data_IF_380648631891
#
_entry.id   IF_380648631891
#
_cell.length_a   1.000
_cell.length_b   1.000
_cell.length_c   1.000
_cell.angle_alpha   90.00
_cell.angle_beta   90.00
_cell.angle_gamma   90.00
#
_symmetry.space_group_name_H-M   'P 1'
#
loop_
_entity.id
_entity.type
_entity.pdbx_description
1 polymer ?
#
# COMPACT_ATOMS: atom_id res chain seq x y z
N UNK A 1 -13.55 90.95 21.15
CA UNK A 1 -14.66 90.73 21.16
C UNK A 1 -15.31 90.42 19.75
N UNK A 2 -16.21 89.23 19.73
CA UNK A 2 -17.03 89.30 18.58
C UNK A 2 -17.10 88.09 18.71
N UNK A 3 -18.89 87.24 18.58
CA UNK A 3 -19.48 86.04 19.28
C UNK A 3 -18.88 85.02 18.57
N UNK A 4 -18.95 83.21 19.22
CA UNK A 4 -18.89 81.90 18.50
C UNK A 4 -20.37 81.72 18.73
N UNK A 5 -20.89 81.34 17.28
CA UNK A 5 -22.30 80.91 17.14
C UNK A 5 -22.14 79.35 16.90
N UNK A 6 -23.20 78.50 17.76
CA UNK A 6 -23.61 77.29 17.91
C UNK A 6 -23.29 76.73 16.25
N UNK A 7 -23.60 75.50 15.89
CA UNK A 7 -24.15 74.16 15.69
C UNK A 7 -23.72 72.73 15.09
N UNK A 8 -23.57 72.00 15.37
CA UNK A 8 -23.64 70.49 15.64
C UNK A 8 -24.02 69.98 13.49
N UNK A 9 -23.35 69.51 13.58
CA UNK A 9 -23.21 69.12 12.17
C UNK A 9 -22.61 67.04 11.77
N UNK A 10 -23.52 66.36 11.32
CA UNK A 10 -23.32 64.91 10.93
C UNK A 10 -23.05 64.67 9.54
N UNK A 11 -22.01 64.23 9.18
CA UNK A 11 -22.07 63.54 7.76
C UNK A 11 -21.34 62.67 7.37
N UNK A 12 -21.65 61.76 6.78
CA UNK A 12 -21.22 60.56 5.98
C UNK A 12 -20.16 60.66 4.98
N UNK A 13 -19.70 59.96 4.69
CA UNK A 13 -18.97 59.82 3.01
C UNK A 13 -17.98 60.65 2.56
N UNK A 14 -16.86 60.24 2.20
CA UNK A 14 -16.32 59.11 1.36
C UNK A 14 -14.84 58.99 1.34
N UNK A 15 -14.44 57.54 1.13
CA UNK A 15 -12.62 57.96 0.65
C UNK A 15 -12.47 55.95 0.04
N UNK A 16 -12.66 56.15 -1.20
CA UNK A 16 -12.24 55.36 -2.48
C UNK A 16 -11.15 54.40 -2.04
N UNK A 17 -11.57 53.32 -2.66
CA UNK A 17 -10.58 52.30 -2.26
C UNK A 17 -10.58 51.40 -3.74
N UNK A 18 -9.04 51.72 -4.22
CA UNK A 18 -8.62 51.22 -5.73
C UNK A 18 -9.20 49.52 -5.93
N UNK A 19 -9.32 49.33 -7.11
CA UNK A 19 -9.73 47.70 -7.64
C UNK A 19 -8.27 47.46 -7.59
N UNK A 20 -8.10 46.10 -7.07
CA UNK A 20 -7.07 45.17 -7.49
C UNK A 20 -7.18 43.91 -7.77
N UNK A 21 -8.08 43.79 -8.68
CA UNK A 21 -8.69 42.34 -9.60
C UNK A 21 -7.74 41.47 -9.33
N UNK A 22 -8.35 40.46 -7.73
CA UNK A 22 -7.48 39.10 -7.81
C UNK A 22 -8.11 38.10 -8.58
N UNK A 23 -7.38 37.89 -9.95
CA UNK A 23 -8.16 36.83 -10.22
C UNK A 23 -7.81 35.34 -9.69
N UNK A 24 -9.05 35.17 -9.50
CA UNK A 24 -9.67 33.87 -8.24
C UNK A 24 -9.63 32.66 -9.23
N UNK A 25 -8.13 32.30 -9.50
CA UNK A 25 -8.10 30.58 -9.94
C UNK A 25 -8.68 29.64 -8.85
N UNK A 26 -9.92 29.63 -8.47
CA UNK A 26 -10.44 29.25 -7.23
C UNK A 26 -10.13 27.60 -7.42
N UNK A 27 -9.20 27.18 -6.63
CA UNK A 27 -8.67 25.96 -6.40
C UNK A 27 -9.48 25.10 -6.37
N UNK A 28 -9.99 24.07 -7.55
CA UNK A 28 -10.39 22.97 -7.58
C UNK A 28 -10.23 21.86 -6.47
N UNK A 29 -9.15 22.43 -5.97
CA UNK A 29 -8.73 21.40 -4.53
C UNK A 29 -9.46 21.71 -2.96
N UNK A 30 -9.05 23.16 -3.30
CA UNK A 30 -10.25 23.67 -1.83
C UNK A 30 -11.89 23.31 -2.01
N UNK A 31 -12.36 23.53 -3.13
CA UNK A 31 -13.78 23.19 -3.77
C UNK A 31 -14.16 21.72 -3.40
N UNK A 32 -13.30 21.01 -3.76
CA UNK A 32 -13.46 19.46 -3.97
C UNK A 32 -13.10 18.74 -2.37
N UNK A 33 -12.07 19.69 -1.58
CA UNK A 33 -11.91 19.45 -0.43
C UNK A 33 -13.36 19.91 0.44
N UNK A 34 -13.95 21.07 0.52
CA UNK A 34 -14.50 22.24 1.00
C UNK A 34 -16.42 20.88 0.83
N UNK A 35 -16.42 20.40 -0.36
CA UNK A 35 -17.56 19.16 -1.08
C UNK A 35 -17.71 18.04 -0.30
N UNK A 36 -16.11 17.41 -0.20
CA UNK A 36 -16.09 16.15 0.47
C UNK A 36 -16.07 16.42 2.06
N UNK A 37 -15.87 17.75 2.84
CA UNK A 37 -15.57 17.81 3.91
C UNK A 37 -17.06 18.25 4.76
N UNK A 38 -17.82 19.04 3.61
CA UNK A 38 -18.88 19.85 3.85
C UNK A 38 -19.45 17.99 4.03
N UNK A 39 -19.93 17.60 3.20
CA UNK A 39 -20.38 15.77 3.08
C UNK A 39 -20.22 14.93 4.37
N UNK A 40 -18.89 14.93 4.66
CA UNK A 40 -18.28 14.17 6.38
C UNK A 40 -18.79 15.33 7.02
N UNK A 41 -18.64 16.62 7.03
CA UNK A 41 -19.28 17.18 8.67
C UNK A 41 -20.37 17.18 8.24
N UNK A 42 -21.48 16.95 7.56
CA UNK A 42 -22.55 16.59 7.68
C UNK A 42 -22.81 15.26 8.65
N UNK A 43 -22.01 14.20 7.70
CA UNK A 43 -22.32 12.55 8.72
C UNK A 43 -21.96 12.38 9.64
N UNK A 44 -21.09 13.36 9.82
CA UNK A 44 -20.21 13.42 11.65
C UNK A 44 -20.89 14.21 12.58
N UNK A 45 -20.86 15.46 12.44
CA UNK A 45 -22.24 16.36 13.23
C UNK A 45 -22.99 15.69 13.70
N UNK A 46 -23.83 14.61 13.58
CA UNK A 46 -24.98 13.96 13.47
C UNK A 46 -24.25 12.65 14.33
N UNK A 47 -23.32 12.22 14.89
CA UNK A 47 -22.39 10.75 15.25
C UNK A 47 -21.91 11.42 16.64
N UNK A 48 -21.96 12.28 17.30
CA UNK A 48 -21.25 12.42 18.48
C UNK A 48 -22.85 11.93 19.17
N UNK A 49 -22.64 10.35 19.40
CA UNK A 49 -23.04 9.54 20.65
C UNK A 49 -22.20 9.79 21.66
N UNK A 50 -22.54 9.42 23.06
CA UNK A 50 -21.89 9.89 24.35
C UNK A 50 -20.54 8.97 24.58
N UNK A 51 -19.51 9.23 23.60
CA UNK A 51 -17.90 8.71 23.67
C UNK A 51 -18.17 7.49 22.54
N UNK A 52 -18.41 7.32 21.47
CA UNK A 52 -19.12 6.12 20.66
C UNK A 52 -18.87 7.11 19.28
N UNK A 53 -18.60 6.49 18.33
CA UNK A 53 -18.42 7.06 16.70
C UNK A 53 -19.10 5.93 16.15
N UNK A 54 -20.33 6.19 15.08
CA UNK A 54 -20.70 5.55 14.00
C UNK A 54 -19.72 4.92 13.11
N UNK A 55 -20.02 4.15 12.75
CA UNK A 55 -19.49 3.49 11.68
C UNK A 55 -20.07 2.33 10.37
N UNK A 56 -20.32 3.12 9.28
CA UNK A 56 -20.88 2.33 8.14
C UNK A 56 -19.83 1.05 7.76
N UNK A 57 -20.43 -0.45 7.96
CA UNK A 57 -20.27 -1.08 7.79
C UNK A 57 -19.85 -1.57 6.53
N UNK A 58 -20.50 -1.48 5.25
CA UNK A 58 -19.80 -1.07 4.01
C UNK A 58 -18.40 -0.70 3.63
N UNK A 59 -18.39 0.80 4.13
CA UNK A 59 -17.20 1.56 4.21
C UNK A 59 -15.89 0.64 4.54
N UNK A 60 -16.17 0.76 5.67
CA UNK A 60 -15.27 -0.23 6.64
C UNK A 60 -14.94 -1.32 6.26
N UNK A 61 -15.47 -2.06 5.57
CA UNK A 61 -15.63 -3.54 4.69
C UNK A 61 -14.49 -3.02 3.99
N UNK A 62 -14.87 -2.28 3.17
CA UNK A 62 -13.71 -1.92 1.73
C UNK A 62 -12.44 -1.48 2.05
N UNK A 63 -12.66 -1.03 3.06
CA UNK A 63 -11.10 0.11 3.57
C UNK A 63 -10.24 -1.07 4.27
N UNK A 64 -11.06 -2.03 4.70
CA UNK A 64 -10.00 -2.85 6.05
C UNK A 64 -9.57 -4.30 4.27
N UNK A 65 -10.57 -4.53 3.67
CA UNK A 65 -9.93 -5.35 2.43
C UNK A 65 -8.99 -4.61 1.77
N UNK A 66 -8.95 -3.77 1.28
CA UNK A 66 -8.46 -2.89 0.79
C UNK A 66 -7.11 -2.94 1.66
N UNK A 67 -6.90 -2.45 2.55
CA UNK A 67 -5.20 -3.02 3.04
C UNK A 67 -5.24 -4.02 3.94
N UNK A 68 -5.58 -5.00 3.92
CA UNK A 68 -4.89 -6.52 3.71
C UNK A 68 -4.50 -6.59 2.46
N UNK A 69 -5.67 -6.75 1.21
CA UNK A 69 -4.91 -6.82 0.06
C UNK A 69 -3.47 -6.35 -0.08
N UNK A 70 -3.35 -4.90 0.25
CA UNK A 70 -2.16 -4.19 0.02
C UNK A 70 -0.97 -4.41 0.52
N UNK A 71 -0.87 -4.98 1.92
CA UNK A 71 -0.11 -5.32 2.92
C UNK A 71 0.52 -6.50 2.28
N UNK A 72 -0.69 -7.25 2.30
CA UNK A 72 -0.15 -9.30 1.70
C UNK A 72 0.64 -9.27 0.40
N UNK A 73 0.21 -8.28 -0.87
CA UNK A 73 0.87 -7.83 -1.98
C UNK A 73 2.48 -7.65 -1.99
N UNK A 74 2.54 -6.71 -0.66
CA UNK A 74 3.46 -5.96 -0.75
C UNK A 74 4.56 -6.86 0.23
N UNK A 75 4.09 -7.60 1.17
CA UNK A 75 4.85 -8.79 2.40
C UNK A 75 5.23 -9.72 1.10
N UNK A 76 4.28 -10.13 0.34
CA UNK A 76 4.58 -11.28 -0.94
C UNK A 76 5.94 -10.96 -1.81
N UNK A 77 6.01 -9.48 -2.44
CA UNK A 77 6.65 -8.91 -2.74
C UNK A 77 8.21 -9.42 -2.49
N UNK A 78 8.18 -8.84 -1.26
CA UNK A 78 9.56 -8.67 -0.21
C UNK A 78 10.23 -10.20 -0.46
N UNK A 79 9.03 -11.19 0.27
CA UNK A 79 9.42 -12.87 0.77
C UNK A 79 10.02 -13.47 -0.78
N UNK A 80 9.46 -12.77 -2.05
CA UNK A 80 9.44 -13.58 -3.57
C UNK A 80 11.03 -13.17 -3.30
N UNK A 81 11.27 -11.82 -3.35
CA UNK A 81 12.63 -11.00 -3.80
C UNK A 81 13.79 -11.59 -2.70
N UNK A 82 13.30 -12.04 -1.28
CA UNK A 82 14.02 -12.91 -0.72
C UNK A 82 14.71 -13.91 -0.66
N UNK A 83 13.50 -15.01 -0.71
CA UNK A 83 13.34 -16.66 -1.42
C UNK A 83 14.33 -16.56 -3.02
N UNK A 84 14.28 -15.38 -3.95
CA UNK A 84 15.18 -15.47 -5.19
C UNK A 84 16.66 -15.48 -4.51
N UNK A 85 17.18 -14.21 -3.55
CA UNK A 85 18.03 -13.92 -3.20
C UNK A 85 18.80 -15.17 -2.80
N UNK A 86 18.06 -15.87 -1.47
CA UNK A 86 19.04 -16.65 -0.81
C UNK A 86 19.03 -18.32 -1.57
N UNK A 87 17.99 -18.70 -2.84
CA UNK A 87 18.22 -19.20 -3.84
C UNK A 87 19.59 -19.20 -4.55
N UNK A 88 19.56 -18.02 -5.02
CA UNK A 88 21.23 -17.77 -5.39
C UNK A 88 22.00 -17.76 -4.42
N UNK A 89 22.29 -17.05 -3.57
CA UNK A 89 23.56 -17.32 -2.30
C UNK A 89 23.76 -18.55 -1.98
N UNK A 90 22.58 -19.40 -1.88
CA UNK A 90 22.74 -21.12 -1.15
C UNK A 90 22.26 -22.14 -1.76
N UNK A 91 22.44 -22.06 -2.92
CA UNK A 91 22.18 -23.28 -4.06
C UNK A 91 21.92 -24.47 -3.68
N UNK A 92 22.76 -25.29 -2.58
CA UNK A 92 22.87 -26.23 -2.15
C UNK A 92 22.30 -26.28 -0.67
N UNK A 93 21.84 -25.47 -0.17
CA UNK A 93 20.98 -25.50 1.19
C UNK A 93 19.50 -26.39 1.03
N UNK A 94 19.65 -27.03 1.52
CA UNK A 94 18.46 -27.91 1.75
C UNK A 94 17.13 -27.39 2.14
N UNK A 95 17.02 -26.30 3.18
CA UNK A 95 16.38 -25.42 3.83
C UNK A 95 15.67 -24.62 2.49
N UNK A 96 16.43 -24.44 1.87
CA UNK A 96 16.19 -23.50 0.72
C UNK A 96 15.47 -23.80 -0.38
N UNK A 97 16.09 -25.19 -0.72
CA UNK A 97 15.48 -25.89 -1.90
C UNK A 97 13.89 -26.41 -1.31
N UNK A 98 13.63 -26.66 0.11
CA UNK A 98 12.49 -27.09 0.21
C UNK A 98 11.57 -25.67 0.09
N UNK A 99 11.67 -24.27 0.91
CA UNK A 99 10.89 -23.63 0.73
C UNK A 99 10.42 -22.90 -0.70
N UNK A 100 11.27 -23.36 -2.16
CA UNK A 100 11.00 -22.85 -3.03
C UNK A 100 10.05 -24.37 -3.99
N UNK A 101 9.87 -25.18 -3.04
CA UNK A 101 8.58 -26.05 -3.62
C UNK A 101 7.41 -25.84 -3.13
N UNK A 102 6.56 -25.94 -4.59
CA UNK A 102 5.05 -25.38 -4.39
C UNK A 102 3.95 -25.37 -3.10
N UNK A 103 4.45 -26.43 -2.92
CA UNK A 103 4.04 -26.71 -1.74
C UNK A 103 3.99 -25.97 -0.19
N UNK A 104 5.63 -25.41 -0.22
CA UNK A 104 5.92 -24.61 0.63
C UNK A 104 5.56 -23.37 0.35
N UNK A 105 5.06 -23.16 -1.14
CA UNK A 105 5.19 -21.32 -1.47
C UNK A 105 3.41 -21.45 -1.22
N UNK A 106 2.64 -22.28 -1.26
CA UNK A 106 0.86 -22.41 -1.02
C UNK A 106 1.26 -22.13 0.43
N UNK A 107 1.90 -22.56 1.29
CA UNK A 107 2.05 -22.54 3.01
C UNK A 107 2.37 -20.70 3.45
N UNK A 108 3.47 -20.34 2.63
CA UNK A 108 3.84 -19.42 3.34
C UNK A 108 3.12 -18.29 2.65
N UNK A 109 2.15 -18.22 1.37
CA UNK A 109 1.21 -17.71 0.98
C UNK A 109 0.09 -17.39 2.31
N UNK A 110 -0.67 -18.66 2.45
CA UNK A 110 -1.61 -18.64 3.39
C UNK A 110 -1.37 -18.23 4.59
N UNK A 111 0.10 -18.50 5.33
CA UNK A 111 0.36 -17.98 6.60
C UNK A 111 0.48 -16.64 6.07
N UNK A 112 1.13 -15.72 5.38
CA UNK A 112 1.15 -14.06 4.90
C UNK A 112 -0.28 -13.78 5.08
N UNK A 113 -1.33 -13.94 4.52
CA UNK A 113 -2.36 -13.76 4.65
C UNK A 113 -3.42 -13.70 5.51
N UNK A 114 -2.75 -14.89 6.13
CA UNK A 114 -3.55 -15.09 7.77
C UNK A 114 -3.46 -14.04 8.50
N UNK A 115 -1.95 -13.94 9.02
CA UNK A 115 -1.05 -12.99 9.48
C UNK A 115 -1.92 -11.14 9.50
N UNK A 116 -2.04 -11.24 8.06
CA UNK A 116 -1.74 -9.60 7.98
C UNK A 116 -3.64 -9.73 8.04
N UNK A 117 -4.42 -10.62 7.98
CA UNK A 117 -5.69 -10.58 8.11
C UNK A 117 -6.01 -10.54 9.59
N UNK A 118 -5.68 -11.55 10.73
CA UNK A 118 -5.57 -11.31 12.09
C UNK A 118 -4.86 -9.57 12.57
N UNK A 119 -4.41 -9.13 11.90
CA UNK A 119 -3.68 -7.90 12.57
C UNK A 119 -4.21 -6.80 11.77
N UNK A 120 -5.02 -6.98 10.97
CA UNK A 120 -5.75 -6.10 10.25
C UNK A 120 -7.34 -5.40 10.78
N UNK A 121 -8.14 -6.89 11.63
CA UNK A 121 -9.31 -6.89 11.73
C UNK A 121 -9.58 -6.94 13.04
N UNK A 122 -8.15 -6.89 14.06
CA UNK A 122 -8.09 -7.09 15.68
C UNK A 122 -9.40 -5.79 16.41
N UNK A 123 -9.15 -4.08 15.43
CA UNK A 123 -9.95 -3.56 16.38
C UNK A 123 -11.45 -3.63 16.10
N UNK A 124 -11.89 -4.59 15.17
CA UNK A 124 -13.77 -4.99 14.98
C UNK A 124 -14.05 -5.32 16.40
N UNK A 125 -12.70 -6.41 17.23
CA UNK A 125 -13.58 -6.92 18.87
C UNK A 125 -13.46 -5.67 19.20
N UNK A 126 -13.66 -4.56 19.46
CA UNK A 126 -14.52 -3.54 20.24
C UNK A 126 -14.96 -2.80 19.87
N UNK A 127 -15.61 -2.76 18.31
CA UNK A 127 -17.51 -2.52 17.97
C UNK A 127 -18.76 -3.25 18.38
N UNK A 128 -19.39 -2.10 18.99
CA UNK A 128 -20.80 -2.70 19.77
C UNK A 128 -21.80 -2.38 18.68
N UNK A 129 -23.27 -2.71 19.03
CA UNK A 129 -24.10 -2.25 18.46
C UNK A 129 -25.29 -1.95 19.37
N UNK A 130 -25.28 -0.99 18.75
CA UNK A 130 -26.35 0.54 19.95
C UNK A 130 -27.22 0.61 19.21
N UNK A 131 -28.63 0.68 20.09
CA UNK A 131 -29.85 1.32 20.12
C UNK A 131 -29.99 3.03 19.95
N UNK A 132 -30.32 4.06 18.93
CA UNK A 132 -29.54 5.10 18.58
C UNK A 132 -30.58 6.05 19.66
N UNK A 133 -32.08 5.50 19.89
CA UNK A 133 -32.68 6.34 20.77
C UNK A 133 -32.51 6.66 22.33
N UNK A 134 -31.60 5.63 22.83
CA UNK A 134 -31.33 5.79 24.37
C UNK A 134 -29.77 5.92 24.33
N UNK A 135 -29.16 5.93 23.16
CA UNK A 135 -27.84 6.95 23.35
C UNK A 135 -27.12 7.80 22.79
N UNK A 136 -28.44 8.99 22.56
CA UNK A 136 -28.25 10.01 21.82
C UNK A 136 -27.54 10.92 22.63
N UNK A 137 -26.50 12.03 22.41
CA UNK A 137 -26.14 12.75 23.42
C UNK A 137 -26.60 13.42 23.99
N UNK A 138 -26.92 14.44 24.99
CA UNK A 138 -27.62 15.58 25.59
C UNK A 138 -27.87 16.32 24.49
N UNK A 139 -27.20 16.78 23.66
CA UNK A 139 -27.18 17.89 22.49
C UNK A 139 -28.88 17.33 21.76
N UNK A 140 -28.66 15.95 21.72
CA UNK A 140 -29.57 15.55 20.43
C UNK A 140 -30.63 15.25 21.51
N UNK A 141 -30.76 14.68 22.29
CA UNK A 141 -32.01 14.76 23.66
C UNK A 141 -33.14 15.65 23.41
N UNK A 142 -32.51 17.02 23.01
CA UNK A 142 -33.58 17.73 23.58
C UNK A 142 -33.93 18.28 21.80
N UNK A 143 -34.12 18.15 20.77
CA UNK A 143 -34.68 17.89 19.51
C UNK A 143 -35.97 16.95 19.31
N UNK A 144 -36.74 17.68 19.29
CA UNK A 144 -37.95 16.46 18.53
C UNK A 144 -37.85 15.40 18.37
N UNK A 145 -37.89 14.73 19.02
CA UNK A 145 -38.43 13.18 18.57
C UNK A 145 -38.71 12.34 17.51
N UNK A 146 -39.61 13.44 15.94
CA UNK A 146 -40.22 13.37 15.28
C UNK A 146 -39.07 13.60 13.57
N UNK A 147 -38.09 13.82 14.62
CA UNK A 147 -36.53 13.73 13.75
C UNK A 147 -35.71 12.90 13.61
N UNK A 148 -36.03 11.53 14.59
CA UNK A 148 -34.44 10.58 14.45
C UNK A 148 -35.44 9.28 14.41
N UNK A 149 -35.48 8.67 13.44
CA UNK A 149 -35.49 7.73 13.17
C UNK A 149 -34.99 6.66 13.77
N UNK A 150 -35.63 5.78 14.90
CA UNK A 150 -35.14 4.53 15.58
C UNK A 150 -34.42 3.37 14.37
N UNK A 151 -33.42 3.23 14.72
CA UNK A 151 -32.22 2.37 14.53
C UNK A 151 -31.04 1.61 14.98
N UNK A 152 -30.41 0.57 14.68
CA UNK A 152 -29.76 -0.40 15.47
C UNK A 152 -28.33 0.35 14.56
N UNK A 153 -26.77 0.70 15.16
CA UNK A 153 -26.01 1.79 14.73
C UNK A 153 -25.15 0.56 15.36
N UNK A 154 -24.04 0.31 14.32
CA UNK A 154 -22.75 -0.09 14.67
C UNK A 154 -22.13 1.11 14.71
N UNK A 155 -20.95 1.14 16.77
CA UNK A 155 -20.17 2.14 17.03
C UNK A 155 -18.83 1.88 17.75
N UNK A 156 -18.01 2.34 16.84
CA UNK A 156 -16.85 2.42 18.40
C UNK A 156 -16.50 3.17 19.13
N UNK A 157 -15.85 2.74 20.12
CA UNK A 157 -15.42 3.13 21.23
C UNK A 157 -14.75 4.73 21.09
N UNK A 158 -14.58 5.94 21.27
CA UNK A 158 -13.98 7.03 21.37
C UNK A 158 -12.66 6.72 21.14
N UNK A 159 -12.04 6.17 22.41
CA UNK A 159 -10.55 6.01 22.90
C UNK A 159 -10.09 4.86 22.28
N UNK A 160 -10.80 4.22 20.96
CA UNK A 160 -10.35 3.69 20.08
C UNK A 160 -9.69 4.59 19.33
N UNK A 161 -10.08 5.27 18.85
CA UNK A 161 -9.50 6.27 17.71
C UNK A 161 -8.26 6.97 17.98
N UNK A 162 -8.16 7.14 19.48
CA UNK A 162 -6.97 7.83 20.19
C UNK A 162 -5.75 6.54 20.28
N UNK A 163 -6.35 5.47 20.61
CA UNK A 163 -5.43 4.02 20.05
C UNK A 163 -4.71 3.87 19.05
N UNK A 164 -5.86 4.16 18.05
CA UNK A 164 -5.39 3.90 16.85
C UNK A 164 -4.57 5.07 15.78
N UNK A 165 -4.53 5.99 16.36
CA UNK A 165 -3.55 7.58 16.14
C UNK A 165 -2.49 7.17 16.84
N UNK A 166 -2.06 6.56 18.35
CA UNK A 166 -0.99 6.35 18.61
C UNK A 166 -0.24 5.10 17.81
N UNK A 167 -0.84 4.44 17.48
CA UNK A 167 -0.57 3.28 16.81
C UNK A 167 -0.28 3.48 15.26
N UNK A 168 -0.83 4.68 14.80
CA UNK A 168 0.06 5.15 13.71
C UNK A 168 1.25 5.57 13.26
N UNK A 169 1.97 6.03 14.54
CA UNK A 169 3.55 6.12 14.65
C UNK A 169 4.01 4.25 13.72
N UNK A 170 4.09 2.91 14.45
CA UNK A 170 4.16 2.11 13.91
C UNK A 170 3.55 1.44 12.94
N UNK A 171 2.18 2.06 11.99
CA UNK A 171 1.56 1.69 10.84
C UNK A 171 2.75 2.36 9.88
N UNK A 172 3.44 3.26 10.32
CA UNK A 172 4.10 4.41 9.39
C UNK A 172 5.52 3.32 9.25
N UNK A 173 6.25 2.88 9.68
CA UNK A 173 7.30 1.94 10.32
C UNK A 173 7.36 0.41 9.41
N UNK A 174 5.83 0.00 9.44
CA UNK A 174 5.37 -1.23 9.25
C UNK A 174 5.57 -0.68 7.49
N UNK A 175 4.80 0.32 7.03
CA UNK A 175 4.96 0.36 5.15
C UNK A 175 6.26 1.38 4.59
N UNK A 176 7.02 1.67 5.55
CA UNK A 176 8.52 2.54 4.94
C UNK A 176 9.29 1.38 5.30
N UNK A 177 9.58 -0.18 6.08
CA UNK A 177 10.38 -1.20 5.93
C UNK A 177 9.99 -1.95 4.51
N UNK A 178 9.35 -2.38 4.23
CA UNK A 178 9.20 -2.70 2.45
C UNK A 178 9.97 -1.88 1.19
N UNK A 179 9.51 -0.27 1.63
CA UNK A 179 10.58 0.46 0.70
C UNK A 179 12.21 0.62 0.43
N UNK A 180 12.20 -0.28 2.12
CA UNK A 180 13.88 0.07 2.25
C UNK A 180 14.68 -1.69 2.11
N UNK A 181 13.61 -2.67 2.99
CA UNK A 181 14.14 -3.76 2.56
C UNK A 181 14.70 -4.63 1.24
N UNK A 182 13.15 -3.81 0.39
CA UNK A 182 13.33 -4.23 -0.81
C UNK A 182 14.54 -4.51 -2.08
N UNK A 183 15.13 -2.65 -1.88
CA UNK A 183 16.26 -2.77 -2.84
C UNK A 183 17.57 -3.06 -1.81
N UNK A 184 17.29 -3.23 -0.35
CA UNK A 184 18.62 -4.17 -0.06
C UNK A 184 18.98 -5.53 -0.40
N UNK A 185 17.70 -6.28 -1.06
CA UNK A 185 17.68 -7.53 -1.21
C UNK A 185 18.09 -7.44 -2.48
N UNK A 186 17.74 -6.67 -3.58
CA UNK A 186 17.83 -6.78 -4.72
C UNK A 186 19.05 -6.31 -5.13
N UNK A 187 20.32 -4.81 -4.14
CA UNK A 187 21.45 -4.82 -4.02
C UNK A 187 22.14 -6.39 -4.23
N UNK A 188 21.82 -6.92 -3.14
CA UNK A 188 22.58 -8.66 -3.02
C UNK A 188 22.29 -9.67 -4.22
N UNK A 189 21.17 -9.14 -4.60
CA UNK A 189 21.04 -10.30 -5.52
C UNK A 189 21.82 -9.82 -6.86
N UNK A 190 21.60 -8.67 -7.14
CA UNK A 190 22.43 -7.78 -8.45
C UNK A 190 24.03 -8.72 -8.27
N UNK A 191 24.82 -8.33 -6.85
CA UNK A 191 26.09 -8.33 -7.00
C UNK A 191 26.41 -10.07 -6.69
N UNK A 192 25.37 -10.62 -6.61
CA UNK A 192 25.55 -12.43 -6.63
C UNK A 192 25.72 -12.52 -8.14
N UNK A 193 24.52 -12.10 -9.31
CA UNK A 193 24.28 -12.47 -10.03
C UNK A 193 25.29 -12.07 -11.29
N UNK A 194 25.96 -10.68 -10.69
CA UNK A 194 27.29 -10.68 -11.25
C UNK A 194 28.53 -11.00 -11.08
N UNK A 195 28.53 -11.78 -9.48
CA UNK A 195 29.51 -12.62 -9.51
C UNK A 195 29.90 -14.16 -9.93
N UNK A 196 28.32 -14.07 -10.59
CA UNK A 196 28.33 -15.83 -11.00
C UNK A 196 28.45 -15.69 -12.48
N UNK A 197 27.99 -14.56 -13.09
CA UNK A 197 28.10 -14.13 -14.50
C UNK A 197 30.03 -13.91 -14.30
N UNK A 198 30.96 -13.25 -13.88
CA UNK A 198 32.04 -13.18 -14.06
C UNK A 198 32.55 -14.52 -13.60
N UNK A 199 32.02 -15.11 -13.14
CA UNK A 199 32.52 -16.63 -12.99
C UNK A 199 32.66 -17.64 -14.06
N UNK A 200 31.26 -17.49 -14.88
CA UNK A 200 30.86 -18.54 -15.99
C UNK A 200 31.81 -17.73 -17.04
N UNK A 201 32.01 -16.04 -17.40
CA UNK A 201 32.56 -15.57 -18.31
C UNK A 201 34.28 -16.05 -18.10
N UNK A 202 34.84 -16.22 -17.01
CA UNK A 202 36.15 -16.40 -16.82
C UNK A 202 36.33 -18.33 -17.54
N UNK A 203 35.73 -18.85 -17.16
CA UNK A 203 35.31 -20.56 -18.23
C UNK A 203 35.08 -20.72 -19.08
N UNK A 204 34.56 -19.68 -19.60
CA UNK A 204 34.18 -19.64 -21.17
C UNK A 204 34.79 -18.68 -21.96
N UNK A 205 35.85 -18.40 -22.24
CA UNK A 205 36.49 -17.58 -23.18
C UNK A 205 35.79 -17.27 -24.45
N UNK A 206 34.88 -16.49 -24.23
CA UNK A 206 34.54 -15.89 -26.12
C UNK A 206 33.26 -16.11 -26.66
N UNK A 207 32.14 -15.85 -25.68
CA UNK A 207 30.61 -15.75 -26.16
C UNK A 207 30.19 -14.50 -25.46
N UNK A 208 30.04 -14.28 -26.78
CA UNK A 208 29.35 -12.65 -26.78
C UNK A 208 28.13 -12.09 -26.02
N UNK A 209 28.11 -10.85 -24.80
CA UNK A 209 27.67 -10.55 -24.15
C UNK A 209 25.85 -10.57 -24.61
N UNK A 210 24.88 -11.48 -24.14
CA UNK A 210 23.66 -11.30 -24.06
C UNK A 210 23.52 -9.82 -23.41
N UNK A 211 22.88 -9.05 -23.98
CA UNK A 211 22.62 -7.51 -22.61
C UNK A 211 22.04 -8.16 -21.44
N UNK A 212 22.08 -7.63 -20.92
CA UNK A 212 21.86 -7.59 -19.38
C UNK A 212 20.44 -7.08 -18.95
N UNK A 213 19.20 -7.39 -20.11
CA UNK A 213 18.09 -7.09 -19.95
C UNK A 213 17.57 -7.39 -18.78
N UNK A 214 17.43 -8.38 -18.12
CA UNK A 214 17.42 -9.12 -16.79
C UNK A 214 17.31 -8.05 -15.37
N UNK A 215 18.87 -7.51 -15.48
CA UNK A 215 19.41 -6.63 -14.84
C UNK A 215 18.77 -5.32 -15.00
N UNK A 216 19.22 -4.98 -16.02
CA UNK A 216 17.66 -3.53 -16.22
C UNK A 216 16.21 -3.65 -15.55
N UNK A 217 15.57 -4.59 -15.81
CA UNK A 217 14.61 -5.17 -15.22
C UNK A 217 14.19 -5.09 -13.84
N UNK A 218 14.93 -5.44 -12.79
CA UNK A 218 14.87 -5.95 -12.08
C UNK A 218 15.32 -4.73 -11.00
N UNK A 219 16.20 -3.81 -12.01
CA UNK A 219 16.55 -1.99 -11.15
C UNK A 219 15.24 -1.23 -11.60
N UNK A 220 14.50 -1.27 -12.91
CA UNK A 220 13.50 -0.98 -12.97
C UNK A 220 11.90 -1.51 -12.09
N UNK A 221 11.79 -2.29 -12.09
CA UNK A 221 10.92 -2.65 -10.57
C UNK A 221 11.24 -2.62 -9.55
N UNK A 222 12.68 -2.02 -8.98
CA UNK A 222 13.02 -2.19 -7.63
C UNK A 222 12.94 -0.40 -7.44
N UNK A 223 13.10 0.22 -8.81
CA UNK A 223 12.78 1.63 -8.55
C UNK A 223 11.41 2.03 -8.60
N UNK A 224 10.30 1.54 -8.77
CA UNK A 224 8.93 1.58 -9.06
C UNK A 224 8.47 1.36 -8.36
N UNK A 225 8.67 0.14 -7.49
CA UNK A 225 8.53 -0.23 -5.94
C UNK A 225 9.19 0.83 -5.00
N UNK A 226 10.64 1.23 -4.70
CA UNK A 226 10.45 1.80 -4.04
C UNK A 226 10.05 3.73 -3.85
N UNK A 227 9.85 3.79 -5.63
CA UNK A 227 8.98 4.87 -5.33
C UNK A 227 7.69 4.75 -5.08
N UNK A 228 6.59 4.07 -5.66
CA UNK A 228 5.07 3.59 -4.83
C UNK A 228 4.86 3.20 -3.11
N UNK A 229 5.33 2.78 -2.73
CA UNK A 229 5.82 2.42 -1.47
C UNK A 229 6.43 3.38 -0.30
N UNK A 230 7.46 4.05 -1.14
CA UNK A 230 8.41 4.47 -0.43
C UNK A 230 7.43 6.14 0.03
N UNK A 231 6.78 6.60 -1.20
CA UNK A 231 5.97 8.03 -1.20
C UNK A 231 5.13 7.73 -0.38
N UNK A 232 4.14 6.21 0.08
CA UNK A 232 3.07 5.85 0.58
C UNK A 232 3.55 5.80 2.41
N UNK A 233 4.83 5.26 2.94
CA UNK A 233 5.08 5.41 3.66
C UNK A 233 5.36 6.71 4.38
N UNK A 234 6.18 7.28 3.57
CA UNK A 234 6.10 9.03 3.45
C UNK A 234 5.10 9.90 4.35
N UNK A 235 4.06 9.43 3.57
CA UNK A 235 2.62 9.94 3.59
C UNK A 235 1.75 9.71 5.17
N UNK A 236 2.12 8.63 5.34
CA UNK A 236 1.63 7.66 6.61
C UNK A 236 2.22 8.43 7.96
N UNK A 237 3.36 9.17 7.87
CA UNK A 237 4.31 9.44 8.69
C UNK A 237 3.87 10.80 8.89
N UNK A 238 3.23 11.84 7.85
CA UNK A 238 3.30 12.74 7.49
C UNK A 238 1.59 13.03 8.22
N UNK A 239 0.99 12.31 8.22
CA UNK A 239 -0.20 12.00 8.42
C UNK A 239 -0.39 11.47 10.09
N UNK A 240 0.66 11.20 10.36
CA UNK A 240 0.78 10.57 11.95
C UNK A 240 1.05 12.12 12.85
N UNK A 241 1.47 12.92 11.90
CA UNK A 241 1.47 14.42 12.36
C UNK A 241 0.47 15.14 11.71
N UNK A 242 -0.56 14.87 11.36
CA UNK A 242 -1.63 15.88 10.87
C UNK A 242 -2.27 16.66 11.79
N UNK A 243 -2.27 16.85 12.86
CA UNK A 243 -3.10 17.49 13.98
C UNK A 243 -2.07 18.95 13.76
N UNK A 244 -0.69 18.61 14.30
CA UNK A 244 0.76 19.90 14.30
C UNK A 244 0.56 20.46 12.68
N UNK A 245 0.48 19.43 11.51
CA UNK A 245 0.68 20.35 10.49
C UNK A 245 -0.44 21.35 9.83
N UNK A 246 -1.50 20.51 10.21
CA UNK A 246 -2.93 21.50 9.98
C UNK A 246 -2.70 22.62 10.83
N UNK A 247 -2.04 22.54 12.18
CA UNK A 247 -1.93 23.85 12.51
C UNK A 247 -1.25 24.82 12.23
N UNK A 248 -0.14 24.41 11.75
CA UNK A 248 0.72 24.97 11.08
C UNK A 248 0.62 25.49 9.81
N UNK A 249 -0.10 24.87 8.76
CA UNK A 249 -0.75 24.86 7.83
C UNK A 249 -1.32 24.25 6.90
N UNK A 250 -2.87 24.74 7.10
CA UNK A 250 -4.06 24.39 6.21
C UNK A 250 -3.69 23.98 5.06
N UNK A 251 -3.44 24.59 3.89
CA UNK A 251 -3.26 24.57 2.86
C UNK A 251 -2.13 23.49 2.12
N UNK A 252 -1.21 22.99 3.26
CA UNK A 252 0.08 21.58 3.32
C UNK A 252 -1.00 20.68 3.50
N UNK A 253 -1.81 20.70 4.70
CA UNK A 253 -2.75 19.44 5.08
C UNK A 253 -3.62 18.97 4.09
N UNK A 254 -4.22 20.04 3.44
CA UNK A 254 -4.98 19.59 2.14
C UNK A 254 -4.21 18.96 1.08
N UNK A 255 -3.12 19.47 0.66
CA UNK A 255 -2.51 18.81 -0.46
C UNK A 255 -1.97 17.17 0.14
N UNK A 256 -1.81 17.31 1.40
CA UNK A 256 -1.48 15.27 2.39
C UNK A 256 -2.36 14.96 2.22
N UNK A 257 -3.99 14.73 2.33
CA UNK A 257 -5.04 14.33 2.01
C UNK A 257 -5.30 14.05 0.42
N UNK A 258 -5.01 15.15 -0.02
CA UNK A 258 -5.23 14.73 -1.69
C UNK A 258 -4.24 14.13 -2.14
N UNK A 259 -2.66 13.91 -1.90
CA UNK A 259 -1.56 13.32 -2.36
C UNK A 259 -1.86 11.56 -2.20
N UNK A 260 -2.91 11.19 -1.52
CA UNK A 260 -3.64 9.88 -0.63
C UNK A 260 -3.72 9.20 -2.22
N UNK A 261 -4.82 9.83 -3.18
CA UNK A 261 -5.17 9.38 -4.33
C UNK A 261 -3.88 8.94 -5.54
N UNK A 262 -3.27 9.83 -6.28
CA UNK A 262 -2.11 9.67 -6.87
C UNK A 262 -1.71 8.78 -6.27
N UNK A 263 -0.79 8.40 -5.45
CA UNK A 263 0.10 7.83 -4.30
C UNK A 263 -0.82 6.07 -4.36
N UNK A 264 -1.91 6.24 -3.68
CA UNK A 264 -2.60 4.79 -3.98
C UNK A 264 -2.57 4.22 -5.59
N UNK A 265 -3.16 5.32 -6.31
CA UNK A 265 -3.10 4.82 -7.84
C UNK A 265 -1.51 4.10 -8.12
N UNK A 266 -0.22 5.12 -7.83
CA UNK A 266 1.15 4.33 -8.52
C UNK A 266 1.28 3.20 -7.59
N UNK A 267 0.54 2.69 -6.58
CA UNK A 267 1.12 1.53 -5.86
C UNK A 267 0.15 0.61 -6.87
N UNK A 268 -1.09 0.96 -6.72
CA UNK A 268 -2.18 -0.27 -7.71
C UNK A 268 -1.58 -0.65 -8.71
N UNK A 269 -0.70 0.21 -9.56
CA UNK A 269 0.26 0.44 -11.46
C UNK A 269 1.25 -0.51 -11.04
N UNK A 270 2.07 -0.17 -9.85
CA UNK A 270 3.19 -0.75 -9.61
C UNK A 270 2.57 -2.53 -9.23
N UNK A 271 1.94 -2.96 -8.45
CA UNK A 271 1.27 -4.21 -8.30
C UNK A 271 0.64 -4.76 -9.95
N UNK A 272 0.21 -3.95 -10.45
CA UNK A 272 -0.41 -4.73 -11.67
C UNK A 272 1.02 -4.58 -13.00
N UNK A 273 2.12 -4.04 -12.59
CA UNK A 273 3.17 -4.48 -13.87
C UNK A 273 3.80 -5.62 -13.08
N UNK A 274 3.30 -6.54 -12.01
CA UNK A 274 3.98 -7.66 -12.11
C UNK A 274 3.63 -8.67 -12.97
N UNK A 275 2.00 -8.47 -13.63
CA UNK A 275 2.10 -9.64 -14.34
C UNK A 275 2.78 -9.73 -16.03
N UNK A 276 3.07 -7.75 -16.15
CA UNK A 276 4.19 -7.87 -17.26
C UNK A 276 5.58 -8.44 -17.02
N UNK A 277 5.89 -8.17 -15.96
CA UNK A 277 7.23 -8.37 -15.50
C UNK A 277 7.24 -10.24 -15.21
N UNK A 278 6.80 -10.57 -14.63
CA UNK A 278 6.44 -12.05 -14.79
C UNK A 278 6.66 -12.88 -16.56
N UNK A 279 5.83 -12.06 -17.62
CA UNK A 279 6.29 -12.55 -18.63
C UNK A 279 7.26 -11.75 -19.56
N UNK A 280 7.83 -10.98 -19.07
CA UNK A 280 9.62 -10.63 -19.68
C UNK A 280 10.26 -11.43 -18.73
N UNK A 281 10.44 -11.64 -17.50
CA UNK A 281 11.07 -12.89 -17.16
C UNK A 281 10.92 -14.22 -17.32
N UNK A 282 10.31 -15.17 -17.61
CA UNK A 282 9.55 -16.00 -17.24
C UNK A 282 9.23 -16.90 -19.18
N UNK A 283 10.15 -17.73 -19.45
CA UNK A 283 9.85 -18.03 -20.09
C UNK A 283 8.54 -19.21 -20.26
N UNK A 284 8.22 -19.87 -19.06
CA UNK A 284 6.91 -20.82 -19.01
C UNK A 284 5.86 -19.94 -18.82
N UNK A 285 6.20 -18.76 -18.35
CA UNK A 285 5.06 -17.92 -18.15
C UNK A 285 4.88 -17.17 -19.87
N UNK A 286 5.25 -17.01 -20.71
CA UNK A 286 4.96 -16.45 -21.98
C UNK A 286 4.43 -17.72 -22.99
N UNK A 287 4.75 -18.88 -22.43
CA UNK A 287 4.83 -20.10 -23.17
C UNK A 287 3.26 -20.78 -22.98
N UNK A 288 2.77 -20.04 -21.57
CA UNK A 288 1.15 -20.62 -21.34
C UNK A 288 0.31 -19.61 -21.57
N UNK A 289 1.03 -17.76 -21.56
CA UNK A 289 0.27 -17.25 -22.08
C UNK A 289 -0.08 -17.04 -23.84
N UNK A 290 0.89 -17.50 -24.49
CA UNK A 290 1.17 -17.45 -25.59
C UNK A 290 0.16 -18.93 -26.29
N UNK A 291 0.05 -20.19 -25.44
CA UNK A 291 -0.73 -21.01 -24.94
C UNK A 291 -1.90 -20.85 -25.12
N UNK A 292 -2.76 -19.79 -24.32
CA UNK A 292 -4.10 -19.09 -24.12
C UNK A 292 -4.61 -18.38 -25.18
N UNK A 293 -3.80 -17.49 -25.94
CA UNK A 293 -4.13 -16.57 -27.18
C UNK A 293 -3.77 -17.78 -28.24
N UNK A 294 -2.93 -18.84 -28.60
CA UNK A 294 -2.85 -19.64 -29.39
C UNK A 294 -3.61 -20.88 -29.98
N UNK A 295 -3.79 -21.50 -29.11
CA UNK A 295 -4.79 -22.49 -28.80
C UNK A 295 -6.21 -22.55 -29.41
N UNK A 296 -6.82 -21.05 -29.33
CA UNK A 296 -7.50 -21.05 -30.13
C UNK A 296 -7.69 -20.71 -31.74
N UNK A 297 -6.38 -20.30 -31.90
CA UNK A 297 -5.84 -20.62 -33.73
C UNK A 297 -4.93 -21.54 -33.34
N UNK A 298 -4.40 -22.53 -33.86
CA UNK A 298 -3.75 -23.39 -34.19
C UNK A 298 -2.36 -23.64 -33.63
N UNK A 299 -1.91 -24.43 -32.96
CA UNK A 299 -0.75 -24.98 -32.51
C UNK A 299 -0.61 -26.20 -31.35
N UNK A 300 -1.36 -27.15 -31.70
CA UNK A 300 -1.06 -28.51 -30.93
C UNK A 300 0.25 -28.95 -30.96
N UNK A 301 1.16 -28.01 -30.36
CA UNK A 301 2.56 -28.42 -30.41
C UNK A 301 2.47 -29.34 -28.53
N UNK A 302 2.80 -30.95 -28.94
CA UNK A 302 3.36 -31.58 -27.81
C UNK A 302 3.90 -31.29 -26.55
N UNK A 303 3.17 -31.40 -25.72
CA UNK A 303 4.01 -30.86 -24.21
C UNK A 303 4.64 -31.81 -24.24
N UNK A 304 6.14 -31.82 -23.98
CA UNK A 304 7.04 -32.76 -23.28
C UNK A 304 7.03 -32.30 -21.69
N UNK A 305 6.21 -32.73 -21.22
CA UNK A 305 6.76 -32.55 -19.39
C UNK A 305 8.10 -33.14 -19.25
N UNK A 306 8.93 -31.81 -19.27
CA UNK A 306 9.77 -31.64 -18.42
C UNK A 306 10.09 -32.72 -16.91
N UNK A 307 10.37 -34.21 -16.74
CA UNK A 307 10.06 -34.27 -15.60
C UNK A 307 11.61 -33.98 -15.21
N UNK A 308 11.55 -33.27 -13.66
CA UNK A 308 13.23 -32.98 -13.47
C UNK A 308 13.21 -34.21 -12.65
N UNK A 309 14.01 -35.01 -13.55
CA UNK A 309 14.59 -36.08 -12.60
C UNK A 309 15.63 -35.76 -11.81
N UNK A 310 15.04 -36.00 -10.59
CA UNK A 310 16.50 -35.61 -9.44
C UNK A 310 17.19 -36.35 -9.51
N UNK A 311 18.90 -35.61 -9.45
CA UNK A 311 19.98 -36.60 -9.84
C UNK A 311 20.22 -37.07 -8.17
N UNK A 312 19.95 -38.41 -8.64
CA UNK A 312 20.32 -39.43 -7.11
C UNK A 312 21.94 -39.55 -7.89
N UNK A 313 22.97 -38.72 -6.43
CA UNK A 313 24.55 -39.04 -6.26
C UNK A 313 24.55 -40.58 -6.32
N UNK A 314 24.94 -41.04 -7.12
CA UNK A 314 25.29 -42.83 -6.76
C UNK A 314 27.18 -42.50 -6.32
N UNK A 315 27.16 -43.07 -5.04
CA UNK A 315 28.02 -43.75 -4.71
C UNK A 315 28.35 -44.47 -5.44
N UNK A 316 29.95 -44.12 -6.03
CA UNK A 316 30.69 -45.43 -6.65
C UNK A 316 30.99 -45.56 -5.31
N UNK A 317 31.13 -47.08 -5.41
CA UNK A 317 31.68 -48.61 -4.97
C UNK A 317 32.43 -48.69 -5.53
N UNK A 318 33.63 -48.62 -5.29
CA UNK A 318 34.66 -49.71 -6.21
C UNK A 318 34.98 -50.63 -4.80
N UNK A 319 34.70 -51.49 -5.57
CA UNK A 319 34.88 -53.16 -5.44
C UNK A 319 36.33 -53.35 -6.07
N UNK A 320 37.12 -53.43 -5.42
CA UNK A 320 38.66 -54.30 -6.25
C UNK A 320 38.18 -55.73 -5.74
N UNK A 321 38.28 -56.58 -6.86
CA UNK A 321 38.51 -58.05 -6.45
C UNK A 321 40.55 -58.48 -6.63
N UNK A 322 40.96 -58.91 -5.98
CA UNK A 322 41.72 -59.19 -5.37
C UNK A 322 41.82 -61.07 -5.68
N UNK A 323 42.33 -61.49 -6.53
CA UNK A 323 42.36 -63.30 -6.52
C UNK A 323 43.28 -63.50 -4.97
N UNK A 324 42.42 -64.99 -4.36
CA UNK A 324 42.98 -65.82 -4.43
C UNK A 324 42.19 -67.30 -4.02
#
# INVERSE_FOLDING_TARGET
MIKTTTTTATTTEDSQYSDYEYEYEEDIYKKVYNISTALNLYLEIFTVLNGLREVNPYTQAIYTLGDITKRVSVWLAILMALIRTLSVLFPMNNWISRVTKPKSAILTVLGVVLFWFVYSTWHFTTFRVFWLPDNLSQFCQNRPKNETEPRYVLAAPADLANLLSDLGFMEGVIKVLPATLYPILTIFLLIELRTIKKRRQNIKKGESDKSDNTTKLILFMTVTFMLSEGLAGAQDFLMYNFERISAWNEDLSYALMTAQYPITNLRSINAASHAFVCFLMSSQYRDTVKGMFCESVCCKVKRKVLKVEETRSTSMNSKTKSSF
#
